data_IF_064625113557
#
_entry.id   IF_064625113557
#
_cell.length_a   1.000
_cell.length_b   1.000
_cell.length_c   1.000
_cell.angle_alpha   90.00
_cell.angle_beta   90.00
_cell.angle_gamma   90.00
#
_symmetry.space_group_name_H-M   'P 1'
#
loop_
_entity.id
_entity.type
_entity.pdbx_description
1 polymer ?
#
# COMPACT_ATOMS: atom_id res chain seq x y z
N UNK A 1 6.09 7.87 0.62
CA UNK A 1 5.17 6.64 0.58
C UNK A 1 3.64 7.10 1.92
N UNK A 2 4.25 8.25 2.72
CA UNK A 2 2.90 8.50 3.76
C UNK A 2 1.87 9.45 2.95
N UNK A 3 2.68 10.29 2.31
CA UNK A 3 2.04 11.33 1.33
C UNK A 3 1.21 10.94 0.12
N UNK A 4 1.54 9.60 -0.39
CA UNK A 4 0.59 8.62 -1.00
C UNK A 4 -0.49 8.00 -0.91
N UNK A 5 0.00 7.26 0.30
CA UNK A 5 -1.40 6.39 1.28
C UNK A 5 -1.89 7.36 1.38
N UNK A 6 -2.14 8.17 2.23
CA UNK A 6 -2.93 9.51 2.27
C UNK A 6 -3.86 9.68 1.31
N UNK A 7 -3.27 10.11 -0.13
CA UNK A 7 -3.92 10.41 -0.84
C UNK A 7 -4.78 9.43 -1.59
N UNK A 8 -4.31 8.00 -1.62
CA UNK A 8 -5.27 6.70 -1.83
C UNK A 8 -6.58 6.70 -0.94
N UNK A 9 -6.26 6.53 0.51
CA UNK A 9 -7.19 6.55 1.19
C UNK A 9 -7.92 7.93 0.96
N UNK A 10 -7.74 9.22 0.60
CA UNK A 10 -9.00 9.93 0.27
C UNK A 10 -9.82 9.73 -0.51
N UNK A 11 -8.82 9.09 -2.19
CA UNK A 11 -9.14 8.97 -2.68
C UNK A 11 -10.34 7.66 -2.96
N UNK A 12 -9.95 6.57 -1.97
CA UNK A 12 -11.10 5.54 -1.85
C UNK A 12 -12.26 5.45 -0.78
N UNK A 13 -11.87 6.74 0.11
CA UNK A 13 -13.14 7.52 1.20
C UNK A 13 -14.07 8.07 0.02
N UNK A 14 -13.66 9.17 -0.55
CA UNK A 14 -14.44 9.84 -2.07
C UNK A 14 -14.90 8.65 -2.93
N UNK A 15 -14.46 7.91 -3.54
CA UNK A 15 -14.96 7.27 -4.04
C UNK A 15 -16.04 6.04 -3.48
N UNK A 16 -16.00 5.86 -2.49
CA UNK A 16 -17.21 5.22 -1.40
C UNK A 16 -18.21 6.18 -1.27
N UNK A 17 -18.09 7.22 -1.01
CA UNK A 17 -19.56 8.37 -0.88
C UNK A 17 -19.79 8.71 -2.05
N UNK A 18 -18.89 8.61 -3.40
CA UNK A 18 -19.79 8.52 -4.47
C UNK A 18 -20.22 7.55 -5.56
N UNK A 19 -20.04 6.48 -4.81
CA UNK A 19 -20.36 5.43 -5.45
C UNK A 19 -19.43 5.21 -6.97
N UNK A 20 -18.12 5.86 -7.23
CA UNK A 20 -17.81 5.86 -8.47
C UNK A 20 -16.74 4.90 -8.60
N UNK A 21 -16.83 3.85 -9.25
CA UNK A 21 -16.24 2.32 -9.72
C UNK A 21 -15.07 2.82 -10.21
N UNK A 22 -15.01 3.94 -10.86
CA UNK A 22 -14.07 4.13 -11.83
C UNK A 22 -12.40 4.73 -10.85
N UNK A 23 -13.04 5.79 -9.91
CA UNK A 23 -12.06 6.25 -9.03
C UNK A 23 -11.34 5.57 -7.93
N UNK A 24 -12.44 4.01 -7.86
CA UNK A 24 -11.91 2.74 -6.82
C UNK A 24 -11.19 1.69 -7.76
N UNK A 25 -11.56 2.19 -8.94
CA UNK A 25 -10.37 1.03 -9.67
C UNK A 25 -9.05 1.79 -9.98
N UNK A 26 -8.25 2.96 -9.99
CA UNK A 26 -7.42 3.87 -9.85
C UNK A 26 -6.95 4.07 -8.70
N UNK A 27 -7.72 3.47 -7.28
CA UNK A 27 -7.02 3.28 -6.46
C UNK A 27 -6.28 1.83 -6.02
N UNK A 28 -7.10 1.06 -6.51
CA UNK A 28 -6.14 0.00 -7.12
C UNK A 28 -5.18 -0.83 -8.02
N UNK A 29 -5.01 0.46 -8.47
CA UNK A 29 -3.82 0.46 -9.59
C UNK A 29 -2.74 1.00 -8.80
N UNK A 30 -2.67 2.70 -8.49
CA UNK A 30 -2.02 3.02 -8.11
C UNK A 30 -1.46 2.47 -7.04
N UNK A 31 -2.30 1.23 -5.86
CA UNK A 31 -1.48 0.42 -4.72
C UNK A 31 -0.43 -0.10 -4.92
N UNK A 32 0.07 -0.29 -6.68
CA UNK A 32 1.47 -0.85 -6.81
C UNK A 32 2.86 -0.11 -6.57
N UNK A 33 2.06 1.41 -6.72
CA UNK A 33 3.61 2.37 -6.36
C UNK A 33 4.10 2.02 -4.81
N UNK A 34 3.16 2.06 -4.14
CA UNK A 34 3.32 1.86 -2.76
C UNK A 34 3.93 1.05 -2.65
N UNK A 35 3.52 -0.16 -3.07
CA UNK A 35 4.57 -1.28 -2.86
C UNK A 35 5.78 -1.55 -3.48
N UNK A 36 5.92 -0.50 -4.49
CA UNK A 36 7.53 -0.69 -5.00
C UNK A 36 8.21 0.44 -3.90
N UNK A 37 7.84 1.64 -3.71
CA UNK A 37 8.49 2.86 -2.34
C UNK A 37 8.34 2.02 -1.45
N UNK A 38 7.95 1.03 -0.29
CA UNK A 38 8.21 0.34 0.69
C UNK A 38 9.04 -0.59 -0.07
N UNK A 39 8.90 -1.48 -1.10
CA UNK A 39 10.33 -2.67 -1.47
C UNK A 39 11.82 -1.25 -1.87
N UNK A 40 11.95 -0.01 -2.43
CA UNK A 40 13.09 0.69 -2.19
C UNK A 40 13.22 1.14 -0.75
N UNK A 41 12.30 1.30 0.07
CA UNK A 41 13.07 1.54 1.13
C UNK A 41 13.40 1.22 2.35
N UNK A 42 13.21 -0.63 2.00
CA UNK A 42 13.07 -2.06 2.43
C UNK A 42 15.29 -1.96 2.25
N UNK A 43 15.22 -2.09 0.69
CA UNK A 43 16.59 -2.23 0.27
C UNK A 43 17.49 -0.79 0.71
N UNK A 44 17.27 0.06 0.71
CA UNK A 44 17.53 1.71 0.84
C UNK A 44 18.59 1.33 2.62
N UNK A 45 16.99 0.71 3.82
CA UNK A 45 17.77 0.26 4.84
C UNK A 45 18.75 -0.99 5.11
N UNK A 46 18.44 -1.90 4.50
CA UNK A 46 19.46 -2.82 4.53
C UNK A 46 21.16 -2.70 3.89
N UNK A 47 20.99 -1.38 3.01
CA UNK A 47 22.30 -0.67 2.76
C UNK A 47 23.14 0.45 3.71
N UNK A 48 22.18 0.66 4.47
CA UNK A 48 22.55 1.45 5.69
C UNK A 48 22.67 0.75 7.54
N UNK A 49 22.62 -0.32 7.03
CA UNK A 49 22.48 -1.60 7.68
C UNK A 49 23.93 -2.15 7.89
N UNK A 50 24.01 -2.25 6.58
CA UNK A 50 25.38 -3.32 6.15
C UNK A 50 26.86 -2.07 6.19
N UNK A 51 26.34 -0.66 6.19
CA UNK A 51 27.44 0.18 5.97
C UNK A 51 27.74 0.35 7.64
N UNK A 52 26.76 0.18 8.47
CA UNK A 52 27.38 0.72 9.96
C UNK A 52 25.82 -0.03 11.14
N UNK A 53 26.67 -1.00 11.58
CA UNK A 53 25.88 -1.51 12.30
C UNK A 53 25.05 -0.80 13.35
N UNK A 54 25.76 0.03 13.82
CA UNK A 54 24.64 1.10 14.73
C UNK A 54 23.56 1.44 13.92
N UNK A 55 23.45 1.91 13.13
CA UNK A 55 21.97 1.89 12.56
C UNK A 55 21.11 1.03 12.65
N UNK A 56 21.16 -0.66 12.93
CA UNK A 56 20.47 -1.04 12.79
C UNK A 56 18.94 -1.08 13.21
N UNK A 57 18.87 -0.21 14.82
CA UNK A 57 18.14 -0.38 15.70
C UNK A 57 17.26 1.05 14.81
N UNK A 58 18.35 1.94 14.54
CA UNK A 58 17.19 3.29 13.81
C UNK A 58 16.46 2.79 12.44
N UNK A 59 16.83 1.90 11.48
CA UNK A 59 16.43 1.83 10.59
C UNK A 59 15.43 0.22 10.89
N UNK A 60 15.86 -0.40 11.99
CA UNK A 60 14.11 -1.01 12.48
C UNK A 60 13.25 -0.32 12.68
N UNK A 61 13.25 0.34 13.33
CA UNK A 61 12.43 1.59 13.58
C UNK A 61 11.67 2.61 12.29
N UNK A 62 12.12 2.74 11.34
CA UNK A 62 11.75 3.12 10.66
C UNK A 62 11.64 2.24 9.29
N UNK A 63 11.62 1.00 9.22
CA UNK A 63 11.13 -0.25 8.86
C UNK A 63 9.80 -0.64 9.19
N UNK A 64 9.65 -0.63 10.70
CA UNK A 64 7.84 -0.47 11.30
C UNK A 64 6.83 0.57 10.91
N UNK A 65 7.64 1.70 10.81
CA UNK A 65 6.60 2.68 10.38
C UNK A 65 6.27 3.08 8.75
N UNK A 66 7.20 2.00 8.26
CA UNK A 66 7.22 2.28 6.74
C UNK A 66 6.19 1.03 6.31
N UNK A 67 6.47 0.19 7.23
CA UNK A 67 5.27 -1.69 6.87
C UNK A 67 3.84 -0.61 7.86
N UNK A 68 3.68 0.07 8.66
CA UNK A 68 2.45 0.49 9.27
C UNK A 68 1.94 1.18 8.34
N UNK A 69 2.53 2.55 7.25
CA UNK A 69 1.89 2.97 6.33
C UNK A 69 1.21 2.15 4.74
N UNK A 70 2.38 1.19 4.45
CA UNK A 70 2.16 0.37 3.57
C UNK A 70 0.51 -0.35 3.71
N UNK A 71 0.44 -1.18 5.20
CA UNK A 71 -0.69 -1.79 5.23
C UNK A 71 -2.23 -0.77 5.58
N UNK A 72 -2.12 0.80 6.11
CA UNK A 72 -2.95 1.75 5.22
C UNK A 72 -3.26 1.75 4.04
N UNK A 73 -2.02 1.59 2.88
CA UNK A 73 -2.71 1.50 1.45
C UNK A 73 -3.59 0.59 1.17
N UNK A 74 -2.88 -0.88 1.78
CA UNK A 74 -3.81 -1.99 1.26
C UNK A 74 -4.90 -2.08 1.97
N UNK A 75 -5.62 -0.99 3.32
CA UNK A 75 -6.90 -0.78 3.55
C UNK A 75 -7.84 0.00 2.82
N UNK A 76 -7.18 1.09 2.32
CA UNK A 76 -7.65 1.83 1.21
C UNK A 76 -7.97 0.86 -0.24
N UNK A 77 -7.31 0.11 -0.54
CA UNK A 77 -7.39 -0.75 -1.56
C UNK A 77 -8.67 -1.71 -1.48
N UNK A 78 -8.65 -2.24 -0.09
CA UNK A 78 -9.68 -3.20 0.49
C UNK A 78 -10.87 -2.47 0.35
N UNK A 79 -11.31 -1.28 1.05
CA UNK A 79 -12.41 -0.11 0.73
C UNK A 79 -12.79 0.20 -0.70
N UNK A 80 -11.60 0.42 -1.52
CA UNK A 80 -12.19 0.72 -3.44
C UNK A 80 -12.35 -0.72 -3.32
N UNK A 81 -11.94 -1.70 -3.62
CA UNK A 81 -12.67 -3.61 -4.07
C UNK A 81 -14.40 -3.16 -3.32
N UNK A 82 -13.98 -2.91 -1.83
CA UNK A 82 -15.79 -3.03 -1.63
C UNK A 82 -16.86 -2.17 -2.47
N UNK A 83 -15.81 -0.79 -2.89
CA UNK A 83 -16.96 0.63 -3.61
C UNK A 83 -17.03 -0.49 -5.02
N UNK A 84 -16.47 -1.43 -5.71
CA UNK A 84 -17.01 -1.82 -6.87
C UNK A 84 -17.89 -2.99 -6.43
N UNK A 85 -17.59 -4.04 -5.49
CA UNK A 85 -18.39 -5.21 -4.96
C UNK A 85 -19.87 -3.78 -4.75
N UNK A 86 -19.89 -3.41 -3.99
CA UNK A 86 -21.36 -2.22 -3.49
C UNK A 86 -21.91 -2.27 -5.01
N UNK A 87 -21.29 -1.41 -6.24
CA UNK A 87 -22.03 -0.43 -7.11
C UNK A 87 -21.98 -2.06 -8.12
N UNK A 88 -21.36 -3.05 -8.40
CA UNK A 88 -21.56 -4.44 -9.55
C UNK A 88 -22.58 -5.17 -9.04
N UNK A 89 -22.25 -5.51 -8.01
CA UNK A 89 -22.61 -6.66 -7.68
C UNK A 89 -21.34 -8.22 -7.24
N UNK A 90 -20.12 -7.66 -7.90
CA UNK A 90 -19.16 -8.49 -8.39
C UNK A 90 -17.90 -7.97 -7.42
N UNK A 91 -16.89 -8.70 -6.87
CA UNK A 91 -15.61 -8.55 -6.60
C UNK A 91 -14.79 -8.21 -8.10
N UNK A 92 -13.63 -7.63 -7.64
CA UNK A 92 -12.98 -7.31 -9.22
C UNK A 92 -12.83 -8.82 -9.56
N UNK A 93 -12.83 -9.08 -10.76
CA UNK A 93 -12.21 -10.74 -11.17
C UNK A 93 -10.64 -10.70 -11.00
N UNK A 94 -9.83 -9.77 -11.85
CA UNK A 94 -8.53 -9.31 -12.25
C UNK A 94 -7.70 -9.13 -10.40
N UNK A 95 -6.73 -9.94 -10.38
CA UNK A 95 -5.89 -9.58 -9.35
C UNK A 95 -5.10 -8.01 -9.53
N UNK A 96 -5.35 -7.63 -8.59
CA UNK A 96 -4.81 -6.30 -8.43
C UNK A 96 -3.08 -6.78 -8.66
N UNK A 97 -2.71 -5.46 -9.50
CA UNK A 97 -0.77 -5.72 -9.68
C UNK A 97 -0.04 -5.35 -8.47
N UNK A 98 0.66 -6.64 -7.76
CA UNK A 98 1.35 -7.00 -6.86
C UNK A 98 2.74 -7.35 -7.18
N UNK A 99 4.01 -6.35 -6.54
CA UNK A 99 5.24 -7.12 -6.68
C UNK A 99 5.28 -7.57 -4.90
N UNK A 100 6.10 -8.94 -5.55
CA UNK A 100 6.43 -9.69 -4.68
C UNK A 100 8.21 -9.15 -3.79
N UNK A 101 8.20 -9.28 -2.66
CA UNK A 101 8.32 -9.82 -1.59
C UNK A 101 7.57 -9.10 -0.10
N UNK A 102 6.06 -9.58 0.20
CA UNK A 102 6.01 -9.61 1.85
C UNK A 102 4.74 -10.44 2.14
N UNK A 103 4.63 -11.64 1.78
CA UNK A 103 3.79 -12.27 2.42
C UNK A 103 4.94 -12.93 3.54
N UNK A 104 4.79 -12.26 4.90
CA UNK A 104 5.71 -12.49 6.16
C UNK A 104 5.15 -13.56 6.71
N UNK A 105 5.08 -14.88 6.32
CA UNK A 105 5.04 -16.23 7.39
C UNK A 105 6.01 -15.78 7.83
N UNK A 106 4.93 -15.56 9.49
CA UNK A 106 5.65 -16.18 10.68
C UNK A 106 4.39 -15.82 11.96
#
# INVERSE_FOLDING_TARGET
>A
MARQVSAQLKDALDAFVSRDVGMAAEVRLRDQEVDQMYNALFREFLTHMMEDTRNISACMHLHFIAKNIERVGDHATTIAEQVIYLATGNLPDEARPKEGLAGSAV
#
